data_IF_665097503745
#
_entry.id   IF_665097503745
#
_cell.length_a   1.000
_cell.length_b   1.000
_cell.length_c   1.000
_cell.angle_alpha   90.00
_cell.angle_beta   90.00
_cell.angle_gamma   90.00
#
_symmetry.space_group_name_H-M   'P 1'
#
loop_
_entity.id
_entity.type
_entity.pdbx_description
1 polymer ?
#
# COMPACT_ATOMS: atom_id res chain seq x y z
N UNK A 1 -14.85 8.61 10.83
CA UNK A 1 -16.41 8.85 11.63
C UNK A 1 -16.78 10.05 10.15
N UNK A 2 -16.90 10.35 9.77
CA UNK A 2 -17.29 11.43 8.96
C UNK A 2 -17.47 10.99 7.22
N UNK A 3 -16.58 9.89 7.03
CA UNK A 3 -17.02 9.10 5.92
C UNK A 3 -18.14 8.28 5.98
N UNK A 4 -18.11 7.57 7.05
CA UNK A 4 -19.38 6.65 7.31
C UNK A 4 -20.37 6.89 7.32
N UNK A 5 -20.48 8.40 8.13
CA UNK A 5 -21.74 9.65 8.46
C UNK A 5 -22.41 9.99 7.26
N UNK A 6 -21.23 10.04 6.18
CA UNK A 6 -22.12 10.35 4.32
C UNK A 6 -22.08 9.36 3.73
N UNK A 7 -21.83 7.84 3.88
CA UNK A 7 -21.86 7.18 2.97
C UNK A 7 -22.07 5.42 3.41
N UNK A 8 -22.56 5.42 4.77
CA UNK A 8 -22.32 4.24 5.18
C UNK A 8 -23.64 3.97 5.08
N UNK A 9 -25.04 4.86 4.83
CA UNK A 9 -26.50 5.13 4.78
C UNK A 9 -27.07 4.31 6.31
N UNK A 10 -25.98 4.41 7.67
CA UNK A 10 -26.22 3.77 8.82
C UNK A 10 -26.88 2.16 8.75
N UNK A 11 -25.68 1.49 7.65
CA UNK A 11 -26.09 0.18 7.74
C UNK A 11 -25.67 -0.22 8.91
N UNK A 12 -25.64 -1.69 9.25
CA UNK A 12 -24.74 -2.47 10.06
C UNK A 12 -23.53 -2.44 9.48
N UNK A 13 -22.46 -2.11 10.12
CA UNK A 13 -21.02 -2.02 9.65
C UNK A 13 -20.09 -3.12 10.73
N UNK A 14 -19.19 -3.08 10.44
CA UNK A 14 -17.80 -3.89 10.76
C UNK A 14 -17.02 -3.13 9.93
N UNK A 15 -15.96 -2.73 11.24
CA UNK A 15 -14.61 -2.04 10.59
C UNK A 15 -13.45 -3.46 10.90
N UNK A 16 -12.51 -3.07 10.06
CA UNK A 16 -11.22 -3.70 10.36
C UNK A 16 -10.18 -2.96 10.42
N UNK A 17 -9.29 -2.84 11.60
CA UNK A 17 -8.46 -1.93 12.27
C UNK A 17 -7.32 -2.41 11.94
N UNK A 18 -6.10 -2.06 12.46
CA UNK A 18 -4.52 -2.26 12.19
C UNK A 18 -4.27 -3.28 13.59
N UNK A 19 -4.43 -2.53 14.76
CA UNK A 19 -3.80 -3.64 15.77
C UNK A 19 -5.31 -2.73 16.82
N UNK A 20 -4.99 -3.35 18.32
CA UNK A 20 -5.68 -3.18 18.94
C UNK A 20 -6.27 -1.84 19.71
N UNK A 21 -4.97 -1.19 19.33
CA UNK A 21 -5.32 -0.07 19.87
C UNK A 21 -5.95 1.03 18.69
N UNK A 22 -5.35 0.68 17.65
CA UNK A 22 -6.23 1.40 16.77
C UNK A 22 -8.21 0.95 16.69
N UNK A 23 -8.26 -0.02 16.78
CA UNK A 23 -9.44 -0.71 16.98
C UNK A 23 -10.15 0.50 18.02
N UNK A 24 -9.66 0.48 19.30
CA UNK A 24 -10.01 1.23 20.34
C UNK A 24 -10.43 2.29 20.37
N UNK A 25 -9.47 2.55 19.88
CA UNK A 25 -9.88 4.84 19.35
C UNK A 25 -10.50 4.80 18.58
N UNK A 26 -11.11 3.89 17.34
CA UNK A 26 -12.06 3.88 16.65
C UNK A 26 -13.72 3.71 16.91
N UNK A 27 -13.34 2.99 17.52
CA UNK A 27 -14.46 2.20 18.68
C UNK A 27 -15.07 3.65 19.88
N UNK A 28 -14.34 4.35 19.91
CA UNK A 28 -14.46 5.75 21.02
C UNK A 28 -14.80 6.95 20.05
N UNK A 29 -14.00 6.69 19.21
CA UNK A 29 -14.33 8.04 17.95
C UNK A 29 -16.32 8.09 17.54
N UNK A 30 -16.35 6.78 17.62
CA UNK A 30 -17.68 6.42 17.23
C UNK A 30 -19.16 6.78 18.50
N UNK A 31 -18.50 6.23 19.84
CA UNK A 31 -18.88 6.16 20.87
C UNK A 31 -19.35 7.67 21.42
N UNK A 32 -18.47 8.38 21.21
CA UNK A 32 -18.00 10.00 21.23
C UNK A 32 -19.16 10.48 20.37
N UNK A 33 -19.24 10.36 19.18
CA UNK A 33 -20.15 10.97 18.37
C UNK A 33 -21.65 10.38 18.12
N UNK A 34 -21.76 9.13 19.42
CA UNK A 34 -23.18 8.94 20.32
C UNK A 34 -24.07 7.63 19.48
N UNK A 35 -22.83 6.97 18.51
CA UNK A 35 -23.29 5.90 17.77
C UNK A 35 -22.38 4.38 18.89
N UNK A 36 -23.69 3.34 18.55
CA UNK A 36 -23.48 2.52 19.54
C UNK A 36 -22.43 1.75 18.83
N UNK A 37 -21.47 1.16 19.58
CA UNK A 37 -19.96 0.40 18.91
C UNK A 37 -19.77 0.35 19.72
N UNK A 38 -18.56 -1.47 18.97
CA UNK A 38 -18.03 -2.36 20.37
C UNK A 38 -16.88 -2.70 19.60
N UNK A 39 -16.21 -2.94 20.38
CA UNK A 39 -14.77 -3.51 20.00
C UNK A 39 -14.68 -5.18 20.26
N UNK A 40 -13.97 -5.80 19.52
CA UNK A 40 -13.59 -7.14 19.33
C UNK A 40 -12.23 -7.39 18.64
N UNK A 41 -11.97 -8.39 19.95
CA UNK A 41 -9.88 -8.64 19.79
C UNK A 41 -9.96 -10.10 19.58
N UNK A 42 -8.71 -10.50 19.38
CA UNK A 42 -7.95 -11.73 19.99
C UNK A 42 -8.00 -12.40 21.24
N UNK A 43 -8.37 -11.27 22.67
CA UNK A 43 -8.38 -11.36 24.07
C UNK A 43 -10.01 -11.87 24.15
N UNK A 44 -10.71 -11.61 23.32
CA UNK A 44 -12.50 -11.10 23.97
C UNK A 44 -12.59 -12.84 23.45
N UNK A 45 -13.37 -13.05 24.88
CA UNK A 45 -14.10 -14.51 25.30
C UNK A 45 -15.00 -15.19 23.85
N UNK A 46 -14.97 -16.18 23.41
CA UNK A 46 -15.95 -16.39 22.32
C UNK A 46 -17.06 -16.09 22.62
N UNK A 47 -17.60 -16.33 24.13
CA UNK A 47 -18.94 -16.09 24.18
C UNK A 47 -19.46 -14.80 24.05
N UNK A 48 -18.47 -13.91 24.77
CA UNK A 48 -18.86 -12.41 24.31
C UNK A 48 -18.40 -11.76 22.96
N UNK A 49 -17.64 -12.46 22.59
CA UNK A 49 -17.41 -12.21 20.68
C UNK A 49 -19.19 -12.41 19.97
N UNK A 50 -19.66 -13.61 20.45
CA UNK A 50 -20.94 -14.15 19.86
C UNK A 50 -21.72 -13.09 20.25
N UNK A 51 -21.81 -12.98 21.61
CA UNK A 51 -23.07 -12.25 22.03
C UNK A 51 -23.08 -10.63 21.47
N UNK A 52 -21.77 -10.23 21.27
CA UNK A 52 -21.70 -9.38 20.28
C UNK A 52 -22.01 -8.91 19.23
N UNK A 53 -21.53 -10.08 18.89
CA UNK A 53 -22.07 -10.18 16.87
C UNK A 53 -23.79 -10.27 17.41
N UNK A 54 -24.52 -11.03 17.97
CA UNK A 54 -25.57 -11.38 18.44
C UNK A 54 -26.31 -9.81 18.42
N UNK A 55 -25.78 -8.70 19.72
CA UNK A 55 -26.19 -7.32 19.25
C UNK A 55 -26.39 -6.78 18.03
N UNK A 56 -24.98 -7.28 17.46
CA UNK A 56 -25.02 -6.40 15.68
C UNK A 56 -26.34 -6.45 15.32
N UNK A 57 -26.78 -7.94 15.23
CA UNK A 57 -27.87 -8.72 14.44
C UNK A 57 -28.95 -8.21 14.89
N UNK A 58 -29.35 -8.22 15.98
CA UNK A 58 -30.61 -7.25 16.51
C UNK A 58 -31.02 -6.05 16.50
N UNK A 59 -29.91 -5.57 15.74
CA UNK A 59 -29.57 -3.87 16.08
C UNK A 59 -29.38 -3.21 17.32
N UNK A 60 -28.98 -3.89 18.30
CA UNK A 60 -28.70 -3.20 19.66
C UNK A 60 -27.38 -2.26 19.27
N UNK A 61 -26.49 -2.85 18.70
CA UNK A 61 -25.24 -1.77 18.27
C UNK A 61 -25.17 -1.32 16.69
N UNK A 62 -24.23 -0.76 16.40
CA UNK A 62 -24.43 -0.24 14.67
C UNK A 62 -23.48 -0.76 14.30
N UNK A 63 -22.32 -0.85 14.98
CA UNK A 63 -20.93 -1.18 14.83
C UNK A 63 -19.56 -1.99 15.27
N UNK A 64 -19.65 -2.41 14.68
CA UNK A 64 -18.17 -3.70 15.42
C UNK A 64 -16.90 -3.27 14.99
N UNK A 65 -15.98 -2.73 15.60
CA UNK A 65 -14.76 -2.82 15.48
C UNK A 65 -13.70 -4.14 15.67
N UNK A 66 -12.88 -4.36 14.47
CA UNK A 66 -12.45 -5.14 14.98
C UNK A 66 -10.88 -5.57 14.85
N UNK A 67 -10.24 -6.21 15.49
CA UNK A 67 -8.78 -6.70 14.85
C UNK A 67 -8.33 -7.97 14.96
N UNK A 68 -8.51 -8.46 13.57
CA UNK A 68 -8.00 -9.50 13.09
C UNK A 68 -8.68 -10.98 13.22
N UNK A 69 -10.03 -10.43 14.45
CA UNK A 69 -11.07 -11.52 14.55
C UNK A 69 -11.82 -12.50 13.33
N UNK A 70 -12.49 -11.10 12.95
CA UNK A 70 -13.48 -11.33 11.84
C UNK A 70 -13.50 -11.13 10.18
N UNK A 71 -12.11 -11.84 9.97
CA UNK A 71 -11.36 -11.92 8.88
C UNK A 71 -12.00 -13.68 8.53
N UNK A 72 -12.31 -14.26 9.57
CA UNK A 72 -12.94 -15.87 9.71
C UNK A 72 -14.08 -16.28 10.69
N UNK A 73 -14.42 -17.49 10.68
CA UNK A 73 -15.62 -18.26 11.33
C UNK A 73 -16.70 -17.49 11.89
N UNK A 74 -16.81 -16.22 11.23
CA UNK A 74 -18.48 -15.36 11.40
C UNK A 74 -19.41 -15.49 10.39
N UNK A 75 -20.37 -15.91 10.54
CA UNK A 75 -21.48 -15.40 9.56
C UNK A 75 -22.75 -14.34 9.53
N UNK A 76 -22.35 -13.39 9.11
CA UNK A 76 -23.91 -12.73 9.66
C UNK A 76 -24.09 -11.99 8.37
N UNK A 77 -24.85 -12.61 6.83
CA UNK A 77 -25.29 -11.38 5.54
C UNK A 77 -25.75 -10.30 6.01
N UNK A 78 -26.70 -10.19 6.94
CA UNK A 78 -27.21 -8.85 7.14
C UNK A 78 -26.55 -7.47 7.24
N UNK A 79 -25.37 -7.81 7.57
CA UNK A 79 -24.01 -6.45 7.58
C UNK A 79 -23.91 -5.99 6.20
N UNK A 80 -23.93 -4.75 5.95
CA UNK A 80 -24.65 -4.35 5.02
C UNK A 80 -22.90 -3.29 4.77
N UNK A 81 -22.20 -2.63 5.55
CA UNK A 81 -21.08 -1.95 5.19
C UNK A 81 -19.58 -2.91 5.86
N UNK A 82 -18.92 -2.37 5.25
CA UNK A 82 -17.85 -2.81 5.47
C UNK A 82 -16.81 -1.61 5.40
N UNK A 83 -15.99 -1.26 6.44
CA UNK A 83 -14.45 -0.25 6.61
C UNK A 83 -13.56 -1.01 6.73
N UNK A 84 -12.61 -0.67 5.46
CA UNK A 84 -10.90 -1.08 5.59
C UNK A 84 -10.56 -0.26 6.27
N UNK A 85 -10.32 0.01 7.38
CA UNK A 85 -9.22 0.60 8.39
C UNK A 85 -7.84 0.11 8.28
N UNK A 86 -7.62 -0.81 7.70
CA UNK A 86 -6.42 -1.88 7.62
C UNK A 86 -5.42 -1.84 6.43
N UNK A 87 -4.46 -1.35 6.14
CA UNK A 87 -4.04 -2.13 4.62
C UNK A 87 -3.44 -2.96 4.84
N UNK A 88 -3.40 -3.79 3.68
CA UNK A 88 -3.20 -5.05 3.61
C UNK A 88 -2.54 -5.67 2.19
N UNK A 89 -1.50 -6.18 2.69
CA UNK A 89 -0.97 -6.66 1.11
C UNK A 89 -1.44 -7.84 0.75
N UNK A 90 -2.31 -8.33 1.20
CA UNK A 90 -2.41 -10.20 0.87
C UNK A 90 -4.19 -10.03 -0.15
N UNK A 91 -4.28 -10.55 -0.98
CA UNK A 91 -5.46 -10.01 -1.86
C UNK A 91 -6.29 -11.35 -1.02
N UNK A 92 -6.26 -12.41 -1.01
CA UNK A 92 -6.69 -13.53 0.29
C UNK A 92 -7.27 -12.65 1.34
N UNK A 93 -6.80 -12.14 1.84
CA UNK A 93 -7.43 -11.38 3.41
C UNK A 93 -7.72 -10.16 2.68
N UNK A 94 -7.93 -9.37 2.02
CA UNK A 94 -8.58 -8.37 1.47
C UNK A 94 -10.46 -8.96 0.81
N UNK A 95 -10.17 -9.99 0.28
CA UNK A 95 -11.22 -10.91 -0.47
C UNK A 95 -11.88 -11.36 0.91
N UNK A 96 -11.66 -11.87 1.54
CA UNK A 96 -12.23 -12.41 3.26
C UNK A 96 -13.02 -11.08 3.41
N UNK A 97 -11.85 -9.98 4.04
CA UNK A 97 -13.06 -9.10 4.87
C UNK A 97 -13.68 -8.36 3.98
N UNK A 98 -14.32 -8.26 2.92
CA UNK A 98 -15.08 -7.48 1.88
C UNK A 98 -16.17 -8.50 1.56
N UNK A 99 -15.87 -10.09 1.65
CA UNK A 99 -16.54 -11.28 1.70
C UNK A 99 -17.62 -11.21 2.46
N UNK A 100 -17.73 -11.32 3.45
CA UNK A 100 -17.95 -11.16 4.65
C UNK A 100 -19.52 -10.24 4.36
N UNK A 101 -19.24 -9.16 3.95
CA UNK A 101 -20.17 -8.26 3.23
C UNK A 101 -21.28 -8.38 2.67
N UNK A 102 -20.45 -9.07 1.41
CA UNK A 102 -20.60 -9.20 0.10
C UNK A 102 -22.51 -10.23 -0.41
N UNK A 103 -22.56 -10.89 0.97
CA UNK A 103 -23.26 -12.27 1.25
C UNK A 103 -24.64 -11.74 1.04
N UNK A 104 -25.05 -12.61 0.06
CA UNK A 104 -26.82 -12.06 0.57
C UNK A 104 -27.68 -12.45 1.57
N UNK A 105 -28.44 -11.09 1.88
CA UNK A 105 -29.32 -11.29 2.70
C UNK A 105 -30.69 -10.81 2.44
N UNK A 106 -31.92 -11.40 3.03
CA UNK A 106 -33.70 -11.19 2.30
C UNK A 106 -33.65 -9.44 2.62
N UNK A 107 -34.14 -9.09 1.46
CA UNK A 107 -33.99 -7.24 1.59
C UNK A 107 -32.60 -6.45 1.26
N UNK A 108 -31.67 -7.32 1.51
CA UNK A 108 -30.13 -6.98 1.12
C UNK A 108 -30.03 -6.93 -0.34
N UNK A 109 -29.86 -5.61 -1.34
CA UNK A 109 -29.67 -5.42 -2.54
C UNK A 109 -28.33 -5.19 -3.13
N UNK A 110 -27.36 -4.22 -2.21
CA UNK A 110 -26.08 -4.38 -2.25
C UNK A 110 -25.28 -4.41 -0.80
N UNK A 111 -23.70 -4.11 -0.68
CA UNK A 111 -23.50 -3.78 0.08
C UNK A 111 -22.03 -2.50 -0.11
N UNK A 112 -21.87 -1.53 0.98
CA UNK A 112 -20.80 -0.20 0.93
C UNK A 112 -19.85 -0.66 1.21
N UNK A 113 -18.91 -0.34 0.80
CA UNK A 113 -17.26 -0.96 1.63
C UNK A 113 -16.96 0.49 1.22
N UNK A 114 -15.99 1.07 2.09
CA UNK A 114 -15.36 1.91 2.88
C UNK A 114 -14.08 1.90 3.11
N UNK A 115 -13.17 2.25 1.81
CA UNK A 115 -11.98 2.02 1.87
C UNK A 115 -11.26 3.03 2.06
N UNK A 116 -11.02 3.08 3.77
CA UNK A 116 -9.96 4.45 4.36
C UNK A 116 -8.10 3.72 4.26
N UNK A 117 -8.29 2.49 3.65
CA UNK A 117 -6.53 2.04 3.44
C UNK A 117 -5.95 1.99 2.11
N UNK A 118 -6.76 2.37 1.38
CA UNK A 118 -6.38 2.07 -0.36
C UNK A 118 -6.22 0.41 -1.07
N UNK A 119 -6.52 -0.04 -0.16
CA UNK A 119 -6.35 -1.70 -0.78
C UNK A 119 -7.28 -1.87 -2.05
N UNK A 120 -7.99 -1.24 -2.42
CA UNK A 120 -8.90 -1.42 -3.76
C UNK A 120 -7.68 -0.95 -5.26
N UNK A 121 -7.03 -0.08 -4.33
CA UNK A 121 -5.98 0.45 -5.53
C UNK A 121 -4.80 -0.49 -5.98
N UNK A 122 -4.66 -1.45 -4.71
CA UNK A 122 -3.98 -2.21 -5.19
C UNK A 122 -4.38 -3.77 -5.65
N UNK A 123 -5.23 -4.32 -5.20
CA UNK A 123 -6.23 -5.67 -5.35
C UNK A 123 -7.63 -5.57 -6.30
N UNK A 124 -7.68 -4.16 -6.88
CA UNK A 124 -8.98 -4.34 -7.71
C UNK A 124 -9.92 -4.06 -6.59
N UNK A 125 -11.35 -4.17 -7.44
CA UNK A 125 -12.56 -4.16 -7.09
C UNK A 125 -13.14 -5.21 -6.54
N UNK A 126 -13.91 -5.73 -5.29
CA UNK A 126 -14.06 -7.54 -4.85
C UNK A 126 -14.91 -7.69 -5.85
N UNK A 127 -15.44 -7.66 -6.89
CA UNK A 127 -15.93 -8.26 -7.92
C UNK A 127 -15.27 -8.43 -9.23
N UNK A 128 -13.66 -7.93 -9.44
CA UNK A 128 -12.91 -8.33 -10.12
C UNK A 128 -12.68 -9.90 -10.35
N UNK A 129 -12.59 -10.13 -11.68
CA UNK A 129 -12.30 -11.94 -11.42
C UNK A 129 -10.95 -12.26 -11.53
N UNK A 130 -10.57 -12.79 -10.23
CA UNK A 130 -8.95 -13.57 -9.82
C UNK A 130 -9.04 -14.87 -10.38
N UNK A 131 -7.86 -15.08 -11.61
CA UNK A 131 -7.35 -16.32 -12.19
C UNK A 131 -6.80 -16.87 -10.55
N UNK A 132 -6.94 -18.10 -9.97
CA UNK A 132 -6.50 -18.55 -9.21
C UNK A 132 -5.30 -19.39 -9.88
N UNK A 133 -4.46 -19.78 -9.28
CA UNK A 133 -3.26 -21.13 -9.98
C UNK A 133 -2.91 -21.90 -8.36
N UNK A 134 -2.70 -23.05 -8.85
CA UNK A 134 -1.55 -23.65 -8.10
C UNK A 134 -0.53 -23.58 -8.27
N UNK A 135 -0.09 -23.31 -9.71
CA UNK A 135 1.19 -23.18 -10.10
C UNK A 135 2.02 -22.56 -9.33
N UNK A 136 3.00 -22.50 -8.49
CA UNK A 136 3.91 -21.93 -7.62
C UNK A 136 4.77 -20.76 -8.31
N UNK A 137 5.41 -20.91 -9.81
CA UNK A 137 5.76 -20.05 -10.48
C UNK A 137 5.40 -18.79 -11.13
N UNK A 138 4.00 -19.32 -11.69
CA UNK A 138 2.80 -18.17 -11.62
C UNK A 138 2.47 -17.57 -10.54
N UNK A 139 2.17 -17.96 -9.53
CA UNK A 139 1.19 -17.51 -8.26
C UNK A 139 2.86 -16.35 -7.29
N UNK A 140 4.30 -16.44 -8.06
CA UNK A 140 5.45 -15.83 -7.50
C UNK A 140 5.31 -14.43 -8.13
N UNK A 141 4.94 -14.26 -9.05
CA UNK A 141 4.96 -12.56 -9.83
C UNK A 141 4.01 -11.66 -8.81
N UNK A 142 3.31 -12.67 -8.11
CA UNK A 142 2.52 -11.39 -7.36
C UNK A 142 3.11 -11.51 -5.38
N UNK A 143 3.81 -12.42 -5.21
CA UNK A 143 4.26 -12.65 -3.66
C UNK A 143 5.56 -11.63 -3.66
N UNK A 144 5.20 -10.38 -2.95
CA UNK A 144 6.80 -9.80 -2.88
C UNK A 144 7.80 -10.89 -2.21
N UNK A 145 8.86 -10.90 -2.26
CA UNK A 145 9.44 -11.52 -1.89
C UNK A 145 10.05 -11.37 -0.31
N UNK A 146 9.42 -10.54 0.62
CA UNK A 146 10.15 -10.16 1.32
C UNK A 146 9.57 -10.47 2.57
N UNK A 147 8.93 -11.72 2.81
CA UNK A 147 8.75 -12.11 4.28
C UNK A 147 9.73 -13.44 4.76
N UNK A 148 10.21 -13.97 3.70
CA UNK A 148 11.45 -15.77 4.20
C UNK A 148 12.49 -14.69 4.01
N UNK A 149 12.93 -13.85 3.34
CA UNK A 149 13.79 -13.36 3.22
C UNK A 149 14.74 -12.20 4.53
N UNK A 150 13.40 -11.62 4.79
CA UNK A 150 13.21 -10.45 5.99
C UNK A 150 13.00 -11.44 7.30
N UNK A 151 12.62 -12.80 7.74
CA UNK A 151 13.06 -13.87 8.42
C UNK A 151 13.87 -14.13 8.72
N UNK A 152 14.52 -14.53 7.72
CA UNK A 152 15.93 -14.99 7.34
C UNK A 152 16.89 -13.99 7.92
N UNK A 153 16.75 -13.03 7.48
CA UNK A 153 17.65 -11.79 7.61
C UNK A 153 17.83 -11.12 9.32
N UNK A 154 16.06 -11.84 9.81
CA UNK A 154 16.44 -10.85 10.95
C UNK A 154 17.15 -11.81 12.37
N UNK A 155 17.50 -12.60 12.18
CA UNK A 155 17.92 -13.88 13.02
C UNK A 155 19.90 -13.93 13.13
N UNK A 156 19.90 -13.12 11.64
CA UNK A 156 21.37 -13.53 11.63
C UNK A 156 21.92 -12.05 11.78
N UNK A 157 21.74 -11.20 11.87
CA UNK A 157 22.15 -10.23 11.78
C UNK A 157 23.18 -9.21 13.31
N UNK A 158 24.22 -9.61 13.74
CA UNK A 158 24.64 -8.75 14.45
C UNK A 158 24.60 -7.44 14.18
N UNK A 159 24.18 -7.07 15.49
CA UNK A 159 23.96 -5.43 15.45
C UNK A 159 24.69 -5.05 17.14
N UNK A 160 24.65 -3.11 16.89
CA UNK A 160 25.41 -2.87 18.07
C UNK A 160 23.88 -2.45 19.18
N UNK A 161 24.02 -2.88 20.89
CA UNK A 161 23.28 -2.65 21.33
C UNK A 161 23.13 -0.83 21.50
N UNK A 162 21.81 -0.35 21.21
CA UNK A 162 21.34 0.99 21.60
C UNK A 162 21.80 1.71 23.16
N UNK A 163 21.57 0.48 23.87
CA UNK A 163 22.21 1.43 25.48
C UNK A 163 23.64 1.10 25.75
N UNK A 164 24.39 -0.17 25.29
CA UNK A 164 25.80 -0.59 25.99
C UNK A 164 26.75 -0.49 24.74
N UNK A 165 26.70 -0.57 23.56
CA UNK A 165 27.39 -0.13 22.27
C UNK A 165 27.86 -1.87 21.61
N UNK A 166 27.55 -2.71 22.84
CA UNK A 166 28.11 -4.11 23.13
C UNK A 166 27.11 -4.88 21.68
N UNK A 167 28.08 -6.06 20.63
CA UNK A 167 27.21 -6.19 19.54
C UNK A 167 26.19 -7.22 19.69
N UNK A 168 25.14 -7.47 19.88
CA UNK A 168 24.01 -8.52 19.96
C UNK A 168 23.36 -9.00 19.17
N UNK A 169 22.51 -10.48 19.09
CA UNK A 169 21.81 -10.87 17.80
C UNK A 169 20.61 -10.15 17.64
N UNK A 170 20.21 -9.61 16.46
CA UNK A 170 18.96 -8.35 15.87
C UNK A 170 18.01 -9.45 16.38
N UNK A 171 16.81 -8.67 17.31
CA UNK A 171 16.12 -9.47 18.19
C UNK A 171 16.08 -9.90 19.28
N UNK A 172 17.11 -10.38 19.41
CA UNK A 172 17.38 -10.49 20.85
C UNK A 172 17.95 -9.91 22.11
N UNK A 173 17.69 -10.40 23.50
CA UNK A 173 18.05 -9.22 24.37
C UNK A 173 19.49 -9.15 24.35
N UNK A 174 20.42 -7.77 24.82
CA UNK A 174 21.99 -7.80 24.44
C UNK A 174 22.33 -8.70 25.99
N UNK A 175 22.77 -9.55 25.56
CA UNK A 175 23.70 -10.52 26.57
C UNK A 175 24.78 -9.74 27.75
N UNK A 176 25.05 -8.76 27.21
CA UNK A 176 25.99 -7.73 28.22
C UNK A 176 25.05 -6.73 29.04
N UNK A 177 24.08 -5.75 28.67
CA UNK A 177 23.19 -5.09 29.33
C UNK A 177 21.47 -5.75 29.94
N UNK A 178 21.62 -6.70 29.13
CA UNK A 178 20.04 -6.92 29.28
C UNK A 178 19.05 -5.81 28.43
N UNK A 179 19.41 -5.29 27.48
CA UNK A 179 18.61 -4.34 27.13
C UNK A 179 17.51 -5.09 25.60
N UNK A 180 16.44 -5.06 25.82
CA UNK A 180 15.33 -5.50 24.74
C UNK A 180 14.74 -4.84 23.84
N UNK A 181 15.55 -4.88 22.47
CA UNK A 181 14.58 -3.86 21.51
C UNK A 181 13.27 -3.96 21.48
N UNK A 182 11.98 -2.63 21.80
CA UNK A 182 11.14 -3.08 21.78
C UNK A 182 10.77 -3.32 20.36
N UNK A 183 9.65 -4.06 19.93
CA UNK A 183 9.12 -4.12 18.66
C UNK A 183 8.59 -2.25 18.14
N UNK A 184 9.42 -1.92 17.67
CA UNK A 184 9.02 -0.44 17.05
C UNK A 184 7.17 -1.08 16.24
N UNK A 185 6.58 -0.54 16.89
CA UNK A 185 5.23 -0.37 16.49
C UNK A 185 5.43 0.34 15.30
N UNK A 186 4.78 -0.74 14.24
CA UNK A 186 4.28 0.24 12.92
C UNK A 186 3.72 1.03 13.04
N UNK A 187 3.39 2.39 13.07
CA UNK A 187 3.06 3.53 13.04
C UNK A 187 2.35 3.71 11.40
N UNK A 188 0.88 3.18 11.75
CA UNK A 188 0.28 3.63 9.89
C UNK A 188 0.42 5.12 10.36
N UNK A 189 1.13 5.33 9.15
CA UNK A 189 0.83 6.94 8.69
C UNK A 189 -0.58 7.29 8.12
N UNK A 190 -1.23 8.03 8.97
CA UNK A 190 -2.43 8.55 9.37
C UNK A 190 -2.30 9.72 8.10
N UNK A 191 -3.44 9.85 7.02
CA UNK A 191 -3.50 10.96 5.94
C UNK A 191 -4.53 11.63 6.08
N UNK A 192 -4.68 12.77 6.78
CA UNK A 192 -6.30 13.73 5.88
C UNK A 192 -6.56 13.28 4.61
N UNK A 193 -7.74 12.67 4.22
CA UNK A 193 -8.35 13.06 2.86
C UNK A 193 -9.79 12.72 2.94
N UNK A 194 -9.87 13.14 1.68
CA UNK A 194 -11.58 12.29 0.85
C UNK A 194 -11.69 11.48 0.68
N UNK A 195 -12.65 10.03 1.34
CA UNK A 195 -13.32 9.71 0.27
C UNK A 195 -14.65 9.83 -0.69
N UNK A 196 -14.12 9.20 -2.42
CA UNK A 196 -14.68 9.56 -3.17
C UNK A 196 -15.70 8.45 -3.47
N UNK A 197 -17.01 7.62 -4.43
CA UNK A 197 -17.39 7.09 -5.07
C UNK A 197 -15.89 7.05 -5.89
N UNK A 198 -15.69 5.15 -6.02
CA UNK A 198 -14.81 4.98 -7.38
C UNK A 198 -15.84 4.20 -7.91
N UNK A 199 -15.61 5.17 -9.50
CA UNK A 199 -16.38 4.64 -10.29
C UNK A 199 -15.55 3.54 -11.21
N UNK A 200 -16.01 2.56 -11.44
CA UNK A 200 -15.55 1.56 -12.44
C UNK A 200 -15.22 1.76 -13.87
N UNK A 201 -16.01 2.86 -14.14
CA UNK A 201 -16.15 3.25 -15.29
C UNK A 201 -15.01 4.55 -15.79
N UNK A 202 -14.68 5.36 -14.80
CA UNK A 202 -13.53 6.24 -14.36
C UNK A 202 -12.14 5.45 -14.60
N UNK A 203 -11.65 5.63 -15.36
CA UNK A 203 -10.59 4.95 -16.59
C UNK A 203 -9.46 6.27 -15.42
N UNK A 204 -8.57 5.89 -14.31
CA UNK A 204 -7.77 6.99 -13.30
C UNK A 204 -7.21 8.25 -14.89
N UNK A 205 -7.51 9.12 -14.83
CA UNK A 205 -7.08 9.67 -15.74
C UNK A 205 -5.87 10.07 -15.43
N UNK A 206 -4.61 9.81 -15.99
CA UNK A 206 -3.79 10.07 -15.87
C UNK A 206 -3.77 11.81 -15.88
N UNK A 207 -2.82 12.17 -14.65
CA UNK A 207 -3.35 13.97 -14.54
C UNK A 207 -2.57 14.21 -15.88
N UNK A 208 -3.26 15.33 -16.38
CA UNK A 208 -2.99 15.83 -18.07
C UNK A 208 -2.01 16.89 -17.29
N UNK A 209 -0.89 17.44 -17.55
CA UNK A 209 -0.05 17.92 -17.02
C UNK A 209 0.06 19.43 -18.32
N UNK A 210 -0.44 20.14 -17.92
CA UNK A 210 0.22 21.52 -18.95
C UNK A 210 1.22 21.56 -19.18
N UNK A 211 1.75 22.39 -19.91
CA UNK A 211 2.96 23.02 -20.52
C UNK A 211 3.80 23.44 -19.44
N UNK A 212 3.04 24.67 -18.67
CA UNK A 212 3.86 25.05 -17.38
C UNK A 212 4.11 24.06 -16.28
N UNK A 213 3.11 23.11 -15.77
CA UNK A 213 3.53 22.38 -15.11
C UNK A 213 4.37 21.05 -15.85
N UNK A 214 4.40 20.79 -16.89
CA UNK A 214 6.16 20.13 -17.01
C UNK A 214 7.23 20.82 -17.06
N UNK A 215 7.13 21.83 -17.40
CA UNK A 215 8.38 23.08 -17.45
C UNK A 215 8.85 23.00 -16.00
N UNK A 216 7.66 23.43 -14.93
CA UNK A 216 8.10 23.39 -13.48
C UNK A 216 8.93 21.64 -12.81
N UNK A 217 8.10 20.84 -13.52
CA UNK A 217 8.66 19.38 -13.45
C UNK A 217 9.90 19.12 -13.87
N UNK A 218 10.71 19.85 -14.64
CA UNK A 218 11.70 19.91 -15.63
C UNK A 218 12.81 20.53 -14.49
N UNK A 219 12.24 21.62 -14.24
CA UNK A 219 12.99 22.65 -13.34
C UNK A 219 13.28 21.93 -12.06
N UNK A 220 12.39 21.23 -11.26
CA UNK A 220 12.47 20.71 -10.22
C UNK A 220 13.70 19.18 -10.13
N UNK A 221 13.78 18.78 -11.53
CA UNK A 221 14.64 17.71 -12.07
C UNK A 221 16.18 17.94 -12.04
N UNK A 222 16.35 18.84 -12.60
CA UNK A 222 17.03 19.62 -12.81
C UNK A 222 17.92 19.83 -11.41
N UNK A 223 16.80 20.27 -10.51
CA UNK A 223 17.89 20.74 -8.96
C UNK A 223 18.08 19.76 -8.73
N UNK A 224 17.15 18.18 -8.89
CA UNK A 224 17.73 16.82 -8.06
C UNK A 224 19.28 16.51 -8.73
N UNK A 225 18.96 16.63 -10.01
CA UNK A 225 20.31 16.31 -10.93
C UNK A 225 21.63 16.95 -9.99
N UNK A 226 21.96 18.76 -10.00
CA UNK A 226 22.46 18.86 -9.18
C UNK A 226 23.13 19.27 -7.65
N UNK A 227 21.66 18.74 -6.71
CA UNK A 227 21.53 18.31 -5.68
C UNK A 227 22.20 17.12 -5.27
N UNK A 228 22.21 15.98 -6.24
CA UNK A 228 22.79 14.32 -5.83
C UNK A 228 24.13 14.10 -6.93
N UNK A 229 24.62 15.13 -7.53
CA UNK A 229 25.87 14.80 -8.61
C UNK A 229 25.43 13.93 -9.64
N UNK A 230 24.07 13.89 -10.36
CA UNK A 230 24.17 13.11 -11.14
C UNK A 230 24.42 13.95 -13.17
N UNK A 231 24.46 12.90 -13.53
CA UNK A 231 24.66 13.24 -14.94
C UNK A 231 24.14 14.09 -15.72
N UNK A 232 24.27 15.33 -16.13
CA UNK A 232 23.58 16.29 -16.66
C UNK A 232 22.49 16.11 -17.22
N UNK A 233 22.59 14.68 -18.59
CA UNK A 233 21.31 14.20 -19.13
C UNK A 233 20.48 14.00 -18.25
N UNK A 234 20.68 13.46 -16.94
CA UNK A 234 19.39 12.90 -16.12
C UNK A 234 18.42 13.08 -15.95
N UNK A 235 17.88 14.46 -15.98
CA UNK A 235 16.91 15.01 -15.72
C UNK A 235 16.22 15.17 -16.75
N UNK A 236 16.94 15.40 -18.22
CA UNK A 236 15.82 15.30 -19.62
C UNK A 236 15.45 13.86 -19.77
N UNK A 237 16.35 12.35 -19.20
CA UNK A 237 16.07 11.08 -19.40
C UNK A 237 14.89 11.10 -18.09
N UNK A 238 14.59 11.25 -17.12
CA UNK A 238 13.76 11.18 -15.84
C UNK A 238 12.25 12.09 -16.30
N UNK A 239 12.65 13.36 -17.19
CA UNK A 239 11.38 13.64 -17.95
C UNK A 239 11.00 13.40 -18.72
N UNK A 240 11.96 12.69 -20.20
CA UNK A 240 11.06 11.28 -21.22
C UNK A 240 10.55 10.04 -20.38
N UNK A 241 10.43 9.52 -19.34
CA UNK A 241 10.40 8.57 -18.34
C UNK A 241 8.41 9.04 -17.97
N UNK A 242 8.66 10.66 -17.46
CA UNK A 242 7.67 10.84 -16.99
C UNK A 242 6.61 11.49 -18.32
N UNK A 243 6.64 12.03 -18.83
CA UNK A 243 5.61 12.60 -19.67
C UNK A 243 6.34 11.69 -21.51
N UNK A 244 6.76 11.17 -21.59
CA UNK A 244 7.11 10.39 -22.85
C UNK A 244 7.55 11.36 -23.86
N UNK A 245 7.98 12.32 -23.98
CA UNK A 245 8.48 13.24 -24.54
C UNK A 245 9.94 13.70 -24.26
N UNK A 246 10.65 14.14 -24.88
CA UNK A 246 11.87 15.17 -24.40
C UNK A 246 11.60 16.65 -24.16
N UNK A 247 12.20 16.98 -23.26
CA UNK A 247 12.11 18.54 -22.88
C UNK A 247 12.76 19.59 -23.69
N UNK A 248 11.74 20.83 -23.96
CA UNK A 248 12.85 21.46 -25.16
C UNK A 248 14.06 21.80 -24.57
N UNK A 249 14.51 21.86 -25.87
CA UNK A 249 16.61 21.44 -25.63
C UNK A 249 17.07 23.15 -25.65
N UNK A 250 15.78 23.93 -26.01
CA UNK A 250 16.48 25.39 -26.16
C UNK A 250 15.86 26.40 -24.39
N UNK A 251 16.35 27.02 -23.95
CA UNK A 251 15.93 28.03 -22.71
C UNK A 251 15.75 26.85 -21.46
N UNK A 252 16.49 25.64 -21.41
CA UNK A 252 15.95 25.07 -19.97
C UNK A 252 15.65 25.89 -18.51
N UNK A 253 14.45 25.03 -18.06
CA UNK A 253 13.79 26.39 -16.78
C UNK A 253 14.95 26.45 -16.09
N UNK A 254 15.37 27.27 -15.04
CA UNK A 254 15.70 27.75 -13.75
C UNK A 254 15.83 26.32 -12.66
N UNK A 255 16.33 25.47 -12.18
CA UNK A 255 16.27 25.00 -10.78
C UNK A 255 15.42 25.38 -9.83
N UNK A 256 14.30 24.53 -9.38
CA UNK A 256 13.44 25.07 -8.48
C UNK A 256 13.25 23.70 -7.73
N UNK A 257 13.13 23.94 -6.54
CA UNK A 257 13.34 22.87 -5.17
C UNK A 257 11.99 22.16 -5.48
N UNK A 258 12.46 20.54 -5.35
CA UNK A 258 11.35 19.64 -5.73
C UNK A 258 10.40 19.67 -4.64
N UNK A 259 8.97 19.88 -5.03
CA UNK A 259 7.83 19.35 -4.04
C UNK A 259 8.07 17.74 -3.83
N UNK A 260 6.91 17.53 -2.45
CA UNK A 260 7.00 15.97 -1.96
C UNK A 260 6.92 14.99 -3.40
N UNK A 261 5.85 15.59 -3.93
CA UNK A 261 5.40 14.59 -5.03
C UNK A 261 6.64 14.02 -6.48
N UNK A 262 7.55 15.15 -6.52
CA UNK A 262 8.76 15.12 -7.54
C UNK A 262 9.71 14.11 -6.66
N UNK A 263 10.29 14.39 -5.28
CA UNK A 263 10.78 13.89 -4.41
C UNK A 263 10.21 12.29 -4.67
N UNK A 264 9.65 12.00 -4.40
CA UNK A 264 8.78 10.40 -3.77
C UNK A 264 8.41 9.38 -5.42
N UNK A 265 8.22 10.43 -6.12
CA UNK A 265 8.36 10.00 -7.65
C UNK A 265 9.58 9.33 -8.44
N UNK A 266 10.28 10.69 -8.01
CA UNK A 266 12.08 9.98 -8.48
C UNK A 266 12.67 8.88 -7.23
N UNK A 267 12.36 8.58 -5.85
CA UNK A 267 12.57 7.96 -5.20
C UNK A 267 11.97 6.28 -5.80
N UNK A 268 10.70 6.43 -6.03
CA UNK A 268 10.17 5.40 -6.89
C UNK A 268 11.21 4.94 -7.91
N UNK A 269 11.53 5.77 -9.05
CA UNK A 269 11.69 5.21 -10.03
C UNK A 269 13.44 5.06 -10.07
N UNK A 270 14.45 5.32 -9.22
CA UNK A 270 15.90 4.64 -8.61
C UNK A 270 15.29 3.41 -7.68
N UNK A 271 14.44 3.35 -6.80
CA UNK A 271 14.25 1.98 -6.57
C UNK A 271 13.99 0.95 -7.75
N UNK A 272 12.78 1.14 -8.84
CA UNK A 272 12.51 0.52 -9.97
C UNK A 272 13.78 -0.04 -10.39
N UNK A 273 14.85 0.74 -10.95
CA UNK A 273 16.12 0.89 -11.33
C UNK A 273 17.11 -0.30 -10.46
N UNK A 274 17.09 0.27 -9.73
CA UNK A 274 17.38 -1.27 -8.75
C UNK A 274 17.56 -2.28 -8.68
N UNK A 275 16.10 -2.55 -8.82
CA UNK A 275 15.33 -3.78 -8.72
C UNK A 275 15.60 -4.34 -10.17
N UNK A 276 15.90 -3.73 -11.50
CA UNK A 276 16.13 -4.59 -12.57
C UNK A 276 17.05 -4.55 -12.44
N UNK A 277 18.52 -4.17 -11.98
CA UNK A 277 19.81 -4.94 -12.17
C UNK A 277 19.93 -5.53 -11.03
N UNK A 278 19.48 -5.39 -10.58
CA UNK A 278 19.42 -7.09 -9.79
C UNK A 278 18.79 -8.33 -10.03
N UNK A 279 18.38 -8.14 -11.60
CA UNK A 279 17.28 -9.56 -11.77
C UNK A 279 18.36 -10.11 -12.75
N UNK A 280 18.97 -10.93 -12.69
CA UNK A 280 19.51 -12.00 -13.88
C UNK A 280 19.06 -11.98 -15.15
N UNK A 281 17.55 -12.63 -14.93
CA UNK A 281 16.87 -12.90 -16.56
C UNK A 281 16.84 -11.32 -17.92
N UNK A 282 16.83 -10.88 -17.56
CA UNK A 282 17.09 -9.39 -18.61
C UNK A 282 18.17 -8.77 -18.88
N UNK A 283 18.99 -9.66 -18.76
CA UNK A 283 20.53 -9.27 -19.43
C UNK A 283 20.81 -9.74 -20.75
N UNK A 284 19.42 -10.49 -21.93
CA UNK A 284 19.55 -10.57 -22.88
C UNK A 284 19.09 -9.78 -24.00
N UNK A 285 18.88 -8.82 -23.86
CA UNK A 285 18.54 -7.58 -24.83
C UNK A 285 19.46 -6.32 -24.53
N UNK A 286 20.69 -5.84 -24.02
CA UNK A 286 21.45 -4.85 -23.97
C UNK A 286 21.97 -4.71 -25.46
N UNK A 287 21.23 -4.10 -26.37
CA UNK A 287 21.71 -3.21 -27.73
C UNK A 287 23.66 -2.36 -26.94
N UNK A 288 24.63 -3.05 -28.16
CA UNK A 288 25.65 -2.06 -27.36
C UNK A 288 25.31 -0.76 -27.97
N UNK A 289 25.82 -0.21 -26.66
CA UNK A 289 26.02 1.17 -27.06
C UNK A 289 27.29 1.94 -27.24
N UNK A 290 27.51 2.90 -28.12
CA UNK A 290 28.70 3.74 -28.05
C UNK A 290 29.08 4.58 -27.20
N UNK A 291 30.62 4.95 -27.29
CA UNK A 291 31.22 6.05 -25.94
C UNK A 291 30.05 7.35 -25.79
N UNK A 292 28.95 7.61 -25.89
CA UNK A 292 28.10 8.57 -25.82
C UNK A 292 26.50 7.84 -25.45
N UNK A 293 26.76 6.93 -25.51
CA UNK A 293 24.84 6.00 -25.02
C UNK A 293 24.23 5.81 -25.81
N UNK A 294 24.46 5.74 -27.47
CA UNK A 294 23.81 5.48 -28.63
C UNK A 294 23.77 4.09 -28.88
N UNK A 295 22.61 3.72 -29.01
CA UNK A 295 22.58 2.21 -29.40
C UNK A 295 23.47 2.19 -30.78
N UNK A 296 24.26 0.90 -30.54
CA UNK A 296 24.90 0.60 -32.12
C UNK A 296 24.19 -0.48 -32.79
N UNK A 297 23.50 -0.24 -34.04
CA UNK A 297 22.98 -0.81 -34.98
C UNK A 297 24.14 -2.09 -35.73
N UNK A 298 23.65 -3.51 -35.06
CA UNK A 298 24.55 -4.51 -35.51
C UNK A 298 24.74 -4.24 -37.13
N UNK A 299 25.61 -4.52 -37.81
CA UNK A 299 25.57 -4.56 -39.05
C UNK A 299 25.14 -5.75 -39.85
N UNK A 300 24.27 -5.39 -40.73
CA UNK A 300 23.66 -6.51 -41.42
C UNK A 300 24.42 -7.14 -42.35
N UNK A 301 24.94 -8.27 -41.31
CA UNK A 301 25.71 -9.73 -42.09
C UNK A 301 24.91 -9.95 -42.96
N UNK A 302 25.78 -10.49 -44.74
CA UNK A 302 25.59 -11.32 -45.65
C UNK A 302 25.20 -12.50 -45.08
N UNK A 303 24.05 -13.06 -45.79
CA UNK A 303 23.74 -14.65 -46.06
C UNK A 303 25.04 -15.06 -47.17
N UNK A 304 25.51 -15.76 -46.44
CA UNK A 304 26.08 -17.00 -48.01
C UNK A 304 25.62 -18.19 -47.27
#
# INVERSE_FOLDING_TARGET
>A
LVHWLKYSERRKTVIFAVDVAHSLHIRDEFVKAGLRAEHIDGSTPKDERDETLARLGRGDIDIVVNCMVLTEGWDMPDVGCCVLARPTRQLGLYRQMIGRVLRPAPGKTDAIVLDDSGAYQRHGFAEDRVEWTLDPDKGAKNRTHTKREQEASAGDRVVDCAECGALREGGKPCFHCGFMPSRKAFGVGVREGELGLVDRNRVAQKPTYDEDARRQWHAMLIYITKERGYNPGWAAHKYKEKFGAWPLRFNPPEPTPPTPEVRSWVRSRNIAWAKSRNNPGEKATRTAVDAFGFPISAPEGELL
#
